data_IF_687780000905
#
_entry.id   IF_687780000905
#
_cell.length_a   1.000
_cell.length_b   1.000
_cell.length_c   1.000
_cell.angle_alpha   90.00
_cell.angle_beta   90.00
_cell.angle_gamma   90.00
#
_symmetry.space_group_name_H-M   'P 1'
#
loop_
_entity.id
_entity.type
_entity.pdbx_description
1 polymer ?
#
# COMPACT_ATOMS: atom_id res chain seq x y z
N UNK A 1 -29.80 -18.77 16.94
CA UNK A 1 -29.69 -18.77 15.76
C UNK A 1 -31.31 -17.65 15.61
N UNK A 2 -31.12 -16.63 15.34
CA UNK A 2 -32.17 -15.32 15.31
C UNK A 2 -32.81 -15.44 13.67
N UNK A 3 -33.88 -15.53 13.27
CA UNK A 3 -34.31 -15.52 12.06
C UNK A 3 -34.53 -14.45 11.78
N UNK A 4 -33.75 -13.81 10.62
CA UNK A 4 -34.53 -12.30 10.06
C UNK A 4 -35.68 -12.37 9.08
N UNK A 5 -37.04 -12.58 9.51
CA UNK A 5 -37.74 -12.24 7.76
C UNK A 5 -38.22 -10.62 7.67
N UNK A 6 -38.16 -10.76 6.36
CA UNK A 6 -38.28 -9.31 5.88
C UNK A 6 -39.95 -9.32 5.42
N UNK A 7 -40.86 -9.06 6.03
CA UNK A 7 -41.87 -9.08 5.09
C UNK A 7 -41.83 -7.41 4.23
N UNK A 8 -42.06 -7.38 3.28
CA UNK A 8 -42.60 -6.31 2.18
C UNK A 8 -43.86 -5.78 1.83
N UNK A 9 -44.40 -5.07 1.89
CA UNK A 9 -45.82 -4.89 2.27
C UNK A 9 -45.82 -4.19 0.28
N UNK A 10 -46.42 -4.58 -0.71
CA UNK A 10 -46.20 -3.68 -2.07
C UNK A 10 -47.76 -2.90 -1.82
N UNK A 11 -48.16 -1.72 -2.15
CA UNK A 11 -49.17 -1.18 -2.53
C UNK A 11 -48.31 0.02 -3.47
N UNK A 12 -48.71 0.01 -5.28
CA UNK A 12 -48.42 0.59 -5.94
C UNK A 12 -49.39 1.92 -5.54
N UNK A 13 -48.94 2.55 -5.80
CA UNK A 13 -50.06 4.09 -6.74
C UNK A 13 -48.79 4.92 -7.44
N UNK A 14 -48.17 5.05 -8.38
CA UNK A 14 -46.90 6.49 -9.32
C UNK A 14 -48.39 7.29 -9.04
N UNK A 15 -47.63 8.76 -9.06
CA UNK A 15 -47.87 9.59 -9.65
C UNK A 15 -46.75 10.65 -9.94
N UNK A 16 -46.29 11.40 -10.90
CA UNK A 16 -45.06 11.95 -11.01
C UNK A 16 -45.31 13.36 -10.87
N UNK A 17 -44.48 13.62 -9.53
CA UNK A 17 -43.64 15.04 -9.17
C UNK A 17 -43.77 15.13 -7.19
N UNK A 18 -42.46 14.43 -7.02
CA UNK A 18 -41.78 15.17 -5.92
C UNK A 18 -40.71 14.00 -5.69
N UNK A 19 -39.78 15.18 -4.70
CA UNK A 19 -38.37 14.35 -4.51
C UNK A 19 -38.12 13.41 -3.86
N UNK A 20 -36.91 12.87 -4.24
CA UNK A 20 -36.44 11.64 -3.19
C UNK A 20 -36.48 11.77 -1.83
N UNK A 21 -37.04 10.97 -1.72
CA UNK A 21 -36.92 10.96 0.15
C UNK A 21 -36.40 9.22 1.04
N UNK A 22 -34.84 9.15 1.11
CA UNK A 22 -34.62 7.77 1.69
C UNK A 22 -35.71 7.73 2.50
N UNK A 23 -35.72 5.75 2.82
CA UNK A 23 -36.76 4.88 3.27
C UNK A 23 -35.08 4.82 4.33
N UNK A 24 -36.43 5.33 6.11
CA UNK A 24 -36.00 5.10 7.16
C UNK A 24 -36.22 3.41 7.38
N UNK A 25 -35.37 2.73 7.80
CA UNK A 25 -35.41 1.57 7.90
C UNK A 25 -35.14 1.18 9.41
N UNK A 26 -36.10 0.35 10.74
CA UNK A 26 -36.40 0.13 11.80
C UNK A 26 -35.91 -1.43 11.87
N UNK A 27 -34.54 -1.71 12.40
CA UNK A 27 -34.90 -2.76 13.08
C UNK A 27 -35.65 -3.13 13.92
N UNK A 28 -36.29 -3.63 14.37
CA UNK A 28 -36.98 -4.40 15.48
C UNK A 28 -35.74 -5.48 15.76
N UNK A 29 -35.60 -5.61 16.99
CA UNK A 29 -35.04 -7.24 17.21
C UNK A 29 -35.42 -7.62 18.97
N UNK A 30 -36.19 -8.41 18.52
CA UNK A 30 -36.81 -9.47 19.53
C UNK A 30 -35.91 -9.82 20.05
N UNK A 31 -35.97 -9.83 21.64
CA UNK A 31 -35.14 -10.37 22.84
C UNK A 31 -35.74 -11.73 23.33
N UNK A 32 -35.54 -13.09 23.25
CA UNK A 32 -36.75 -13.78 23.90
C UNK A 32 -36.74 -14.18 25.52
N UNK A 33 -37.50 -13.49 26.56
CA UNK A 33 -37.13 -13.32 27.70
C UNK A 33 -36.77 -14.83 28.09
N UNK A 34 -35.62 -15.43 28.47
CA UNK A 34 -35.61 -15.98 29.94
C UNK A 34 -33.68 -16.08 30.20
N UNK A 35 -33.86 -15.54 31.61
CA UNK A 35 -33.05 -16.30 32.54
C UNK A 35 -32.82 -15.55 33.86
N UNK A 36 -33.18 -16.01 34.33
CA UNK A 36 -32.96 -15.67 36.69
C UNK A 36 -31.76 -16.04 37.09
N UNK A 37 -31.62 -15.30 37.86
CA UNK A 37 -30.31 -15.63 38.76
C UNK A 37 -28.87 -14.90 38.29
N UNK A 38 -28.78 -13.44 39.13
CA UNK A 38 -27.53 -13.22 40.02
C UNK A 38 -27.65 -12.13 40.42
N UNK A 39 -28.17 -12.34 41.81
CA UNK A 39 -28.61 -10.82 42.72
C UNK A 39 -26.92 -10.88 43.44
N UNK A 40 -26.40 -9.75 43.50
CA UNK A 40 -25.56 -8.93 44.11
C UNK A 40 -24.49 -8.18 43.34
N UNK A 41 -24.99 -7.03 43.04
CA UNK A 41 -24.05 -5.77 43.81
C UNK A 41 -24.71 -4.54 43.82
N UNK A 42 -25.18 -4.39 44.93
CA UNK A 42 -25.45 -3.09 45.20
C UNK A 42 -24.67 -1.59 45.03
N UNK A 43 -24.54 -0.86 44.26
CA UNK A 43 -23.96 0.09 44.16
C UNK A 43 -24.90 0.94 43.07
N UNK A 44 -25.48 2.17 43.53
CA UNK A 44 -26.19 3.26 43.62
C UNK A 44 -25.37 4.27 41.81
N UNK A 45 -25.78 4.74 41.45
CA UNK A 45 -26.65 5.78 40.98
C UNK A 45 -27.56 5.59 39.75
N UNK A 46 -28.86 6.20 39.88
CA UNK A 46 -29.58 6.70 38.75
C UNK A 46 -29.54 8.00 38.81
N UNK A 47 -29.44 8.38 37.01
CA UNK A 47 -29.48 9.72 36.45
C UNK A 47 -30.60 9.67 35.25
N UNK A 48 -31.30 10.35 35.14
CA UNK A 48 -32.49 10.13 34.40
C UNK A 48 -31.78 10.42 32.89
N UNK A 49 -32.27 10.09 31.66
CA UNK A 49 -32.62 10.47 30.33
C UNK A 49 -34.13 10.89 30.06
N UNK A 50 -33.90 12.22 30.47
CA UNK A 50 -34.94 13.24 30.32
C UNK A 50 -35.06 13.49 28.49
N UNK A 51 -36.15 12.75 28.17
CA UNK A 51 -36.98 13.03 26.56
C UNK A 51 -36.76 14.43 26.28
N UNK A 52 -36.09 15.54 25.77
CA UNK A 52 -35.84 16.61 25.38
C UNK A 52 -36.93 16.71 24.18
N UNK A 53 -38.12 16.66 24.24
CA UNK A 53 -38.69 17.62 23.44
C UNK A 53 -38.16 18.98 22.73
N UNK A 54 -37.76 18.90 21.60
CA UNK A 54 -37.28 20.05 20.95
C UNK A 54 -38.85 20.97 20.10
N UNK A 55 -38.83 21.72 20.89
CA UNK A 55 -39.58 22.88 20.52
C UNK A 55 -39.09 23.74 19.21
N UNK A 56 -39.85 24.11 18.22
CA UNK A 56 -39.33 25.11 17.37
C UNK A 56 -39.39 26.74 17.93
N UNK A 57 -38.22 27.14 18.08
CA UNK A 57 -38.15 28.70 17.65
C UNK A 57 -37.05 29.60 18.68
N UNK A 58 -36.09 29.63 17.85
CA UNK A 58 -35.36 31.00 17.91
C UNK A 58 -33.77 31.24 16.79
N UNK A 59 -34.23 32.30 16.38
CA UNK A 59 -33.45 32.97 15.29
C UNK A 59 -31.91 33.24 16.21
N UNK A 60 -30.65 33.09 16.06
CA UNK A 60 -29.70 33.57 16.99
C UNK A 60 -28.64 33.60 15.48
N UNK A 61 -28.49 35.02 15.57
CA UNK A 61 -26.98 35.56 14.85
C UNK A 61 -26.04 35.19 15.14
N UNK A 62 -25.23 34.45 14.36
CA UNK A 62 -23.61 34.74 14.40
C UNK A 62 -22.94 35.09 14.02
N UNK A 63 -22.29 36.26 14.92
CA UNK A 63 -21.19 36.89 14.42
C UNK A 63 -20.23 36.17 14.03
N UNK A 64 -19.49 36.37 12.52
CA UNK A 64 -17.76 36.18 12.40
C UNK A 64 -16.93 37.25 12.44
N UNK A 65 -16.00 36.93 12.88
CA UNK A 65 -15.01 37.39 13.23
C UNK A 65 -13.85 37.79 12.13
N UNK A 66 -13.12 39.02 12.12
CA UNK A 66 -13.21 40.15 10.81
C UNK A 66 -11.96 39.40 10.17
N UNK A 67 -11.09 38.56 9.59
CA UNK A 67 -10.73 38.31 8.35
C UNK A 67 -11.22 37.28 7.13
N UNK A 68 -12.12 37.47 7.00
CA UNK A 68 -12.93 36.58 6.25
C UNK A 68 -13.44 37.60 5.08
N UNK A 69 -13.80 38.84 5.60
CA UNK A 69 -14.49 39.51 4.46
C UNK A 69 -13.94 40.17 3.04
N UNK A 70 -12.87 39.33 2.67
CA UNK A 70 -11.45 40.22 1.30
C UNK A 70 -11.96 38.95 0.29
N UNK A 71 -12.58 37.86 0.38
CA UNK A 71 -12.28 37.11 -0.63
C UNK A 71 -13.47 37.21 -1.93
N UNK A 72 -15.05 37.73 -1.42
CA UNK A 72 -15.96 37.46 -1.90
C UNK A 72 -16.38 39.02 -2.37
N UNK A 73 -15.47 39.85 -3.23
CA UNK A 73 -15.86 41.00 -3.85
C UNK A 73 -15.34 41.22 -5.24
N UNK A 74 -14.47 40.15 -5.33
CA UNK A 74 -13.36 40.00 -6.62
C UNK A 74 -14.19 39.40 -8.04
N UNK A 75 -15.83 38.91 -7.49
CA UNK A 75 -16.76 38.50 -9.18
C UNK A 75 -17.71 38.93 -9.33
N UNK A 76 -17.83 40.29 -9.54
CA UNK A 76 -19.05 41.25 -10.24
C UNK A 76 -18.21 42.27 -10.87
N UNK A 77 -17.52 42.40 -12.36
CA UNK A 77 -17.63 43.20 -12.87
C UNK A 77 -16.78 42.33 -14.33
N UNK A 78 -17.69 41.80 -15.11
CA UNK A 78 -17.27 41.95 -16.39
C UNK A 78 -18.52 41.73 -17.43
N UNK A 79 -18.95 42.81 -17.92
CA UNK A 79 -20.26 43.14 -18.38
C UNK A 79 -19.38 44.18 -19.62
N UNK A 80 -19.22 44.27 -21.08
CA UNK A 80 -19.47 44.74 -21.97
C UNK A 80 -18.59 45.62 -21.98
N UNK A 81 -17.90 45.77 -23.25
CA UNK A 81 -17.26 47.14 -24.35
C UNK A 81 -16.18 46.60 -25.48
N UNK A 82 -16.46 47.23 -26.57
CA UNK A 82 -16.72 46.80 -27.54
C UNK A 82 -16.02 46.20 -28.51
N UNK A 83 -15.94 46.07 -30.09
CA UNK A 83 -15.13 46.08 -31.49
C UNK A 83 -14.52 46.92 -31.39
N UNK A 84 -13.77 46.85 -32.26
CA UNK A 84 -12.86 48.19 -33.15
C UNK A 84 -11.52 47.68 -33.83
N UNK A 85 -11.98 46.91 -34.74
CA UNK A 85 -11.49 46.77 -36.55
C UNK A 85 -10.49 47.49 -36.91
N UNK A 86 -9.71 47.01 -37.32
CA UNK A 86 -8.58 47.28 -38.16
C UNK A 86 -7.28 48.55 -37.93
N UNK A 87 -5.85 47.70 -37.92
CA UNK A 87 -4.43 48.08 -39.38
C UNK A 87 -3.78 47.12 -39.12
N UNK A 88 -3.65 47.08 -40.62
CA UNK A 88 -2.75 45.83 -41.72
C UNK A 88 -1.07 46.83 -40.87
N UNK A 89 -0.29 46.23 -40.73
CA UNK A 89 0.80 46.35 -40.92
C UNK A 89 1.92 45.31 -40.99
N UNK A 90 2.37 45.06 -42.39
CA UNK A 90 3.11 43.87 -43.10
C UNK A 90 4.42 44.44 -42.30
N UNK A 91 4.96 43.26 -41.42
CA UNK A 91 6.47 43.11 -41.70
C UNK A 91 7.58 41.59 -42.62
N UNK A 92 7.69 42.30 -43.73
CA UNK A 92 8.13 41.45 -44.28
C UNK A 92 9.38 40.76 -43.69
N UNK A 93 9.10 39.62 -43.77
CA UNK A 93 10.64 38.67 -43.15
C UNK A 93 11.47 38.25 -44.66
N UNK A 94 12.75 38.98 -44.81
CA UNK A 94 13.34 38.24 -45.60
C UNK A 94 14.32 36.31 -44.97
N UNK A 95 13.69 35.52 -45.70
CA UNK A 95 13.84 34.54 -45.24
C UNK A 95 15.57 34.35 -46.28
N UNK A 96 16.44 33.93 -45.35
CA UNK A 96 17.94 33.32 -45.66
C UNK A 96 17.39 32.32 -47.19
N UNK A 97 18.08 32.28 -48.09
CA UNK A 97 18.85 31.86 -48.93
C UNK A 97 19.09 30.34 -48.75
N UNK A 98 18.37 29.20 -48.62
CA UNK A 98 18.70 27.76 -48.32
C UNK A 98 19.47 27.53 -49.53
N UNK A 99 20.50 26.95 -49.28
CA UNK A 99 21.80 26.23 -50.23
C UNK A 99 20.64 25.04 -50.10
N UNK A 100 20.87 24.49 -51.30
CA UNK A 100 20.21 22.64 -51.91
C UNK A 100 20.76 21.91 -51.27
N UNK A 101 19.90 21.59 -50.13
CA UNK A 101 20.58 20.49 -49.50
C UNK A 101 20.16 19.27 -50.48
N UNK A 102 21.56 18.11 -50.87
CA UNK A 102 21.67 16.89 -51.62
C UNK A 102 20.94 16.35 -50.70
N UNK A 103 19.16 16.11 -51.04
CA UNK A 103 18.97 15.13 -50.10
C UNK A 103 19.19 13.66 -50.60
N UNK A 104 20.15 12.93 -50.34
CA UNK A 104 19.98 11.64 -50.67
C UNK A 104 19.02 11.17 -50.23
N UNK A 105 18.19 10.89 -51.14
CA UNK A 105 17.11 9.76 -51.23
C UNK A 105 17.82 8.13 -50.97
N UNK A 106 17.26 7.62 -50.03
CA UNK A 106 17.47 6.03 -49.81
C UNK A 106 16.38 5.52 -50.80
N UNK A 107 16.58 5.29 -51.90
CA UNK A 107 16.02 4.19 -52.78
C UNK A 107 15.79 3.09 -51.90
N UNK A 108 14.63 3.22 -50.54
CA UNK A 108 14.03 2.21 -50.09
C UNK A 108 13.45 1.20 -50.89
N UNK A 109 14.27 0.29 -51.46
CA UNK A 109 13.67 -1.04 -52.42
C UNK A 109 11.84 -1.06 -52.02
N UNK A 110 10.74 -1.23 -52.80
CA UNK A 110 9.77 -1.79 -52.80
C UNK A 110 9.68 -2.50 -51.54
N UNK A 111 9.14 -2.79 -50.01
CA UNK A 111 8.66 -4.29 -49.54
C UNK A 111 8.54 -5.16 -50.26
N UNK A 112 9.36 -6.31 -49.84
CA UNK A 112 9.38 -8.23 -51.04
C UNK A 112 8.12 -8.13 -50.02
N UNK A 113 7.06 -8.35 -50.14
CA UNK A 113 6.01 -8.95 -49.32
C UNK A 113 6.24 -10.31 -48.97
N UNK A 114 6.79 -10.62 -47.72
CA UNK A 114 6.92 -11.80 -47.14
C UNK A 114 5.86 -12.30 -46.68
N UNK A 115 5.55 -12.92 -46.39
CA UNK A 115 4.49 -13.36 -45.59
C UNK A 115 4.64 -13.21 -44.15
N UNK A 116 3.63 -12.23 -43.78
CA UNK A 116 3.57 -11.68 -42.34
C UNK A 116 3.04 -12.97 -41.92
N UNK A 117 3.73 -13.62 -40.82
CA UNK A 117 3.58 -14.42 -39.78
C UNK A 117 2.68 -13.45 -39.29
N UNK A 118 1.31 -14.30 -38.58
CA UNK A 118 0.86 -13.67 -37.17
C UNK A 118 1.54 -13.66 -36.15
N UNK A 119 2.75 -13.05 -35.73
CA UNK A 119 3.12 -13.74 -34.84
C UNK A 119 2.36 -12.46 -33.85
N UNK A 120 1.94 -12.40 -32.96
CA UNK A 120 1.48 -12.22 -31.75
C UNK A 120 2.09 -11.77 -30.79
N UNK A 121 3.12 -10.85 -30.30
CA UNK A 121 4.08 -10.94 -29.15
C UNK A 121 3.50 -10.91 -27.81
N UNK A 122 2.75 -10.46 -27.98
CA UNK A 122 1.66 -10.62 -26.16
C UNK A 122 0.89 -12.00 -26.40
N UNK A 123 0.80 -13.25 -26.97
CA UNK A 123 0.09 -14.34 -27.23
C UNK A 123 0.31 -15.00 -25.72
N UNK A 124 -0.50 -15.00 -24.49
CA UNK A 124 -0.27 -15.62 -23.66
C UNK A 124 0.50 -15.09 -22.95
N UNK A 125 0.48 -13.70 -22.49
CA UNK A 125 0.88 -12.80 -21.51
C UNK A 125 -0.08 -12.55 -20.59
N UNK A 126 0.21 -12.95 -19.41
CA UNK A 126 -1.02 -13.12 -18.33
C UNK A 126 -0.28 -11.88 -17.05
N UNK A 127 -0.59 -10.70 -17.02
CA UNK A 127 -0.08 -9.63 -15.81
C UNK A 127 -0.49 -10.15 -14.65
N UNK A 128 -2.24 -10.69 -14.40
CA UNK A 128 -2.65 -11.25 -13.20
C UNK A 128 -2.35 -12.02 -12.34
N UNK A 129 -1.88 -12.35 -11.17
CA UNK A 129 -1.60 -14.16 -11.00
C UNK A 129 -2.94 -15.08 -10.92
N UNK A 130 -2.81 -15.88 -11.10
CA UNK A 130 -4.06 -16.67 -11.52
C UNK A 130 -4.32 -17.36 -10.15
N UNK A 131 -5.63 -17.96 -9.78
CA UNK A 131 -6.26 -18.05 -8.25
C UNK A 131 -6.59 -19.82 -8.78
N UNK A 132 -6.28 -20.81 -8.23
CA UNK A 132 -6.75 -22.36 -8.57
C UNK A 132 -8.35 -22.26 -7.87
N UNK A 133 -8.76 -23.30 -8.23
CA UNK A 133 -9.94 -23.33 -7.86
C UNK A 133 -10.40 -23.94 -6.51
N UNK A 134 -9.53 -24.36 -5.86
CA UNK A 134 -9.59 -24.19 -4.44
C UNK A 134 -9.95 -23.18 -3.48
N UNK A 135 -10.19 -22.10 -4.05
CA UNK A 135 -10.50 -21.30 -3.40
C UNK A 135 -11.80 -20.80 -4.25
N UNK A 136 -12.59 -20.52 -3.06
CA UNK A 136 -14.06 -20.25 -3.18
C UNK A 136 -14.56 -19.15 -3.88
N UNK A 137 -15.23 -18.76 -3.93
CA UNK A 137 -15.99 -17.42 -4.68
C UNK A 137 -15.66 -15.91 -3.62
N UNK A 138 -15.96 -16.06 -2.15
CA UNK A 138 -15.88 -15.43 -1.07
C UNK A 138 -14.26 -15.33 -1.25
N UNK A 139 -13.27 -16.13 -0.94
CA UNK A 139 -11.66 -16.01 -1.02
C UNK A 139 -11.38 -15.62 -2.18
N UNK A 140 -11.60 -15.90 -3.22
CA UNK A 140 -10.87 -15.34 -4.85
C UNK A 140 -11.51 -13.45 -4.33
N UNK A 141 -12.92 -12.90 -4.03
CA UNK A 141 -13.21 -11.59 -4.14
C UNK A 141 -12.05 -11.06 -2.98
N UNK A 142 -11.65 -11.58 -2.01
CA UNK A 142 -10.72 -10.87 -1.10
C UNK A 142 -8.99 -10.70 -1.47
N UNK A 143 -8.78 -11.86 -1.77
CA UNK A 143 -7.95 -12.22 -2.77
C UNK A 143 -7.92 -11.46 -3.90
N UNK A 144 -8.05 -10.97 -5.15
CA UNK A 144 -8.49 -10.59 -6.51
C UNK A 144 -8.17 -8.67 -5.63
N UNK A 145 -9.15 -8.66 -4.66
CA UNK A 145 -9.00 -7.29 -3.84
C UNK A 145 -7.43 -6.72 -3.66
N UNK A 146 -6.58 -7.53 -2.75
CA UNK A 146 -5.53 -7.52 -2.41
C UNK A 146 -4.41 -7.39 -3.59
N UNK A 147 -4.44 -8.70 -4.71
CA UNK A 147 -3.84 -8.13 -5.86
C UNK A 147 -3.84 -6.91 -6.36
N UNK A 148 -5.40 -6.85 -6.40
CA UNK A 148 -5.44 -5.20 -7.14
C UNK A 148 -4.97 -3.93 -6.02
N UNK A 149 -4.61 -3.43 -4.47
CA UNK A 149 -4.03 -3.16 -4.05
C UNK A 149 -2.47 -3.21 -4.11
N UNK A 150 -2.05 -4.52 -4.19
CA UNK A 150 -0.46 -4.41 -4.57
C UNK A 150 -0.51 -4.13 -5.95
N UNK A 151 -1.14 -4.27 -7.04
CA UNK A 151 -0.85 -3.54 -8.36
C UNK A 151 -0.35 -2.05 -7.98
N UNK A 152 -1.68 -1.38 -7.10
CA UNK A 152 -1.32 -0.05 -7.36
C UNK A 152 -1.24 0.55 -6.30
N UNK A 153 -0.30 -0.19 -5.03
CA UNK A 153 0.83 0.28 -4.31
C UNK A 153 2.66 0.39 -5.23
N UNK A 154 2.39 -1.03 -5.94
CA UNK A 154 3.94 -0.89 -6.76
C UNK A 154 3.75 0.17 -8.09
N UNK A 155 2.69 0.70 -8.62
CA UNK A 155 2.77 1.09 -9.87
C UNK A 155 2.66 2.98 -8.94
N UNK A 156 2.11 2.93 -8.34
CA UNK A 156 2.69 4.28 -7.26
C UNK A 156 3.76 4.65 -6.62
N UNK A 157 4.71 3.72 -6.32
CA UNK A 157 6.00 3.76 -5.73
C UNK A 157 7.13 4.11 -6.98
N UNK A 158 6.61 2.82 -8.32
CA UNK A 158 7.29 3.21 -9.32
C UNK A 158 6.89 4.68 -9.88
N UNK A 159 5.73 5.17 -9.95
CA UNK A 159 5.59 6.78 -10.19
C UNK A 159 6.35 7.67 -9.73
N UNK A 160 6.59 7.17 -8.22
CA UNK A 160 7.16 8.35 -7.32
C UNK A 160 9.17 8.38 -7.75
N UNK A 161 9.33 7.16 -7.95
CA UNK A 161 11.06 7.12 -8.05
C UNK A 161 10.80 7.78 -9.55
N UNK A 162 10.21 7.42 -10.63
CA UNK A 162 10.41 8.33 -11.66
C UNK A 162 10.02 9.86 -11.52
N UNK A 163 9.49 10.23 -10.75
CA UNK A 163 9.00 11.42 -10.76
C UNK A 163 10.34 12.25 -10.07
N UNK A 164 10.69 11.45 -9.22
CA UNK A 164 11.83 12.59 -8.03
C UNK A 164 12.91 11.81 -7.84
N UNK A 165 13.23 10.58 -8.05
CA UNK A 165 14.23 9.24 -8.13
C UNK A 165 15.43 10.25 -6.51
N UNK A 166 16.43 10.53 -6.65
CA UNK A 166 16.99 10.95 -5.72
C UNK A 166 16.84 12.14 -4.70
N UNK A 167 15.72 12.98 -5.61
CA UNK A 167 15.76 13.93 -4.83
C UNK A 167 14.25 13.69 -3.92
N UNK A 168 14.13 13.12 -3.93
CA UNK A 168 13.07 12.36 -2.83
C UNK A 168 13.83 11.95 -1.50
N UNK A 169 13.33 12.15 -0.25
CA UNK A 169 14.16 12.14 0.82
C UNK A 169 13.71 10.78 1.20
N UNK A 170 11.91 10.00 0.93
CA UNK A 170 11.97 8.67 1.12
C UNK A 170 12.81 7.88 0.24
N UNK A 171 12.93 8.16 -1.06
CA UNK A 171 13.91 6.75 -1.84
C UNK A 171 15.36 7.44 -1.02
N UNK A 172 16.04 8.25 -0.88
CA UNK A 172 17.46 8.28 -0.38
C UNK A 172 17.11 7.66 1.25
N UNK A 173 15.94 7.24 1.79
CA UNK A 173 15.56 6.65 3.01
C UNK A 173 15.65 5.31 2.74
N UNK A 174 15.24 5.10 1.77
CA UNK A 174 15.61 3.52 1.26
C UNK A 174 15.95 2.79 0.74
N UNK A 175 16.75 4.00 -0.33
CA UNK A 175 17.63 3.29 -1.15
C UNK A 175 18.90 3.66 -0.91
N UNK A 176 19.42 4.66 0.07
CA UNK A 176 20.29 5.81 -0.32
C UNK A 176 20.47 5.99 -1.76
N UNK A 177 22.07 5.89 -2.37
CA UNK A 177 22.38 6.28 -3.64
C UNK A 177 22.56 5.48 -4.43
N UNK A 178 21.61 4.04 -4.70
CA UNK A 178 21.56 2.85 -5.15
C UNK A 178 20.65 2.84 -6.27
N UNK A 179 20.59 2.54 -7.72
CA UNK A 179 20.35 2.60 -9.01
C UNK A 179 18.30 2.67 -9.24
N UNK A 180 17.85 4.20 -8.81
CA UNK A 180 16.41 4.18 -9.17
C UNK A 180 16.36 3.12 -10.33
N UNK A 181 16.71 2.72 -11.30
CA UNK A 181 16.08 2.21 -12.28
C UNK A 181 16.20 0.71 -12.13
N UNK A 182 17.00 0.10 -10.99
CA UNK A 182 16.54 -1.01 -10.55
C UNK A 182 15.31 -1.59 -9.86
N UNK A 183 15.29 -0.46 -9.05
CA UNK A 183 13.65 -0.88 -8.68
C UNK A 183 12.96 -0.34 -9.33
N UNK A 184 12.71 0.91 -9.99
CA UNK A 184 11.47 0.63 -11.21
C UNK A 184 10.85 -0.43 -11.94
N UNK A 185 12.22 -1.02 -12.22
CA UNK A 185 12.58 -2.58 -13.00
C UNK A 185 11.78 -3.58 -12.32
N UNK A 186 12.04 -3.95 -10.66
CA UNK A 186 11.15 -4.31 -9.88
C UNK A 186 9.54 -4.30 -9.83
N UNK A 187 9.54 -3.08 -9.49
CA UNK A 187 8.10 -2.24 -9.48
C UNK A 187 7.31 -3.20 -11.02
N UNK A 188 8.16 -2.71 -12.12
CA UNK A 188 7.51 -3.04 -13.51
C UNK A 188 7.10 -4.51 -13.80
N UNK A 189 8.14 -5.64 -13.06
CA UNK A 189 7.90 -6.77 -12.69
C UNK A 189 6.56 -7.53 -12.18
N UNK A 190 6.36 -7.03 -10.51
CA UNK A 190 4.91 -6.96 -10.43
C UNK A 190 4.01 -6.77 -11.02
N UNK A 191 3.71 -5.20 -11.78
CA UNK A 191 2.52 -4.73 -12.57
C UNK A 191 2.87 -5.06 -13.84
N UNK A 192 3.69 -5.86 -14.71
CA UNK A 192 3.46 -6.13 -15.89
C UNK A 192 4.89 -7.72 -16.61
N UNK A 193 5.11 -8.17 -15.14
CA UNK A 193 5.92 -9.48 -15.73
C UNK A 193 4.60 -10.46 -16.11
N UNK A 194 4.86 -11.36 -16.91
CA UNK A 194 4.08 -12.28 -17.02
C UNK A 194 3.98 -13.37 -15.93
N UNK A 195 3.30 -13.81 -15.64
CA UNK A 195 2.62 -14.64 -14.48
C UNK A 195 1.82 -15.79 -15.13
N UNK A 196 1.50 -16.58 -15.81
CA UNK A 196 1.09 -17.55 -16.42
C UNK A 196 1.30 -18.72 -15.74
N UNK A 197 2.73 -19.06 -14.99
CA UNK A 197 3.36 -19.63 -14.68
C UNK A 197 3.19 -19.51 -13.12
N UNK A 198 2.53 -18.60 -12.83
CA UNK A 198 2.59 -18.30 -10.93
C UNK A 198 1.15 -19.07 -10.57
N UNK A 199 0.91 -19.36 -9.55
CA UNK A 199 -0.40 -19.95 -9.13
C UNK A 199 -0.46 -19.71 -7.20
N UNK A 200 -1.67 -18.60 -7.29
CA UNK A 200 -2.50 -18.82 -5.67
C UNK A 200 -3.64 -19.92 -5.68
N UNK A 201 -3.23 -20.60 -4.46
CA UNK A 201 -4.06 -21.65 -3.91
C UNK A 201 -4.72 -20.99 -2.39
N UNK A 202 -5.54 -21.88 -2.42
CA UNK A 202 -6.42 -21.78 -0.98
C UNK A 202 -6.33 -23.13 -0.12
N UNK A 203 -6.04 -24.08 -0.93
CA UNK A 203 -5.51 -25.30 -0.20
C UNK A 203 -3.92 -25.69 0.00
N UNK A 204 -3.58 -26.15 1.24
CA UNK A 204 -2.24 -26.22 1.76
C UNK A 204 -2.08 -27.58 1.62
N UNK A 205 -1.31 -28.06 0.09
CA UNK A 205 -0.78 -29.16 -0.22
C UNK A 205 0.30 -29.78 0.94
N UNK A 206 1.57 -28.59 1.56
CA UNK A 206 2.25 -28.95 2.23
C UNK A 206 2.33 -29.14 3.69
N UNK A 207 1.09 -28.80 4.04
CA UNK A 207 0.37 -28.94 5.77
C UNK A 207 1.07 -27.80 6.49
N UNK A 208 1.34 -26.57 5.69
CA UNK A 208 2.41 -25.73 6.52
C UNK A 208 1.37 -24.44 7.50
N UNK A 209 -0.20 -24.52 7.14
CA UNK A 209 -0.54 -23.81 7.58
C UNK A 209 -1.31 -24.15 8.61
N UNK A 210 -1.27 -25.33 9.26
CA UNK A 210 -1.79 -26.01 10.45
C UNK A 210 -0.33 -25.96 11.40
N UNK A 211 0.50 -26.08 10.95
CA UNK A 211 1.90 -26.18 11.56
C UNK A 211 2.61 -24.67 11.82
N UNK A 212 1.78 -23.58 11.14
CA UNK A 212 2.03 -21.92 11.33
C UNK A 212 1.13 -21.66 11.59
N UNK A 213 0.29 -21.46 12.64
CA UNK A 213 -1.46 -20.82 13.12
C UNK A 213 -1.21 -19.33 12.44
N UNK A 214 -0.18 -18.60 12.74
CA UNK A 214 0.26 -17.34 12.50
C UNK A 214 0.28 -16.73 11.18
N UNK A 215 0.34 -17.77 10.19
CA UNK A 215 0.67 -17.51 8.90
C UNK A 215 -0.53 -17.02 7.88
N UNK A 216 -0.39 -16.07 7.19
CA UNK A 216 -1.11 -15.57 6.19
C UNK A 216 -1.35 -16.49 4.86
N UNK A 217 0.16 -16.54 4.71
CA UNK A 217 0.41 -17.12 3.68
C UNK A 217 1.78 -17.75 3.24
N UNK A 218 2.01 -18.52 2.51
CA UNK A 218 3.77 -19.01 2.35
C UNK A 218 3.99 -19.24 1.14
N UNK A 219 4.97 -19.14 0.77
CA UNK A 219 5.76 -19.62 -1.20
C UNK A 219 6.01 -21.27 -0.72
N UNK A 220 5.50 -22.14 -1.68
CA UNK A 220 5.68 -23.11 -1.51
C UNK A 220 7.24 -23.70 -1.87
N UNK A 221 8.46 -24.15 -1.55
CA UNK A 221 9.58 -24.31 -1.57
C UNK A 221 9.44 -25.61 -2.98
N UNK A 222 8.34 -26.55 -2.88
CA UNK A 222 8.40 -28.00 -3.44
C UNK A 222 7.56 -27.52 -4.87
N UNK A 223 6.84 -26.56 -5.01
CA UNK A 223 6.12 -25.68 -6.22
C UNK A 223 6.77 -24.11 -6.03
N UNK A 224 8.07 -23.48 -6.80
CA UNK A 224 8.66 -22.39 -6.37
C UNK A 224 7.51 -21.23 -7.17
N UNK A 225 6.86 -21.49 -7.92
CA UNK A 225 5.69 -20.65 -8.39
C UNK A 225 4.36 -20.80 -7.93
N UNK A 226 4.34 -21.08 -6.48
CA UNK A 226 3.01 -21.46 -6.16
C UNK A 226 2.89 -20.78 -4.39
N UNK A 227 1.73 -20.01 -4.27
CA UNK A 227 1.45 -19.42 -3.35
C UNK A 227 0.50 -20.07 -2.56
N UNK A 228 0.42 -20.51 -1.36
CA UNK A 228 -0.57 -20.91 -0.36
C UNK A 228 -0.92 -19.98 0.60
N UNK A 229 -2.48 -19.56 0.35
CA UNK A 229 -3.41 -18.79 1.37
C UNK A 229 -3.64 -20.03 2.73
N UNK A 230 -3.27 -19.17 3.85
CA UNK A 230 -3.47 -19.49 4.90
C UNK A 230 -5.01 -19.10 5.59
N UNK A 231 -5.91 -19.97 6.72
CA UNK A 231 -6.82 -19.25 7.02
C UNK A 231 -6.73 -18.01 7.68
N UNK A 232 -5.70 -17.67 8.46
CA UNK A 232 -5.23 -16.33 9.43
C UNK A 232 -5.44 -15.18 8.06
N UNK A 233 -4.97 -15.15 7.02
CA UNK A 233 -5.16 -14.35 5.93
C UNK A 233 -6.22 -13.61 5.34
N UNK A 234 -7.46 -14.30 6.12
CA UNK A 234 -8.92 -14.20 5.68
C UNK A 234 -9.20 -12.77 6.44
N UNK A 235 -8.48 -12.82 8.15
CA UNK A 235 -9.12 -11.88 8.93
C UNK A 235 -8.05 -11.04 9.53
N UNK A 236 -6.82 -11.88 9.41
CA UNK A 236 -5.88 -10.88 9.71
C UNK A 236 -5.26 -9.85 8.75
N UNK A 237 -4.99 -10.26 7.69
CA UNK A 237 -4.73 -8.92 6.90
C UNK A 237 -5.86 -7.62 7.08
N UNK A 238 -5.27 -6.43 6.07
CA UNK A 238 -5.90 -5.30 6.32
C UNK A 238 -6.00 -5.00 4.58
N UNK A 239 -6.53 -4.06 4.25
CA UNK A 239 -6.85 -3.80 2.78
C UNK A 239 -5.94 -2.52 2.90
N UNK A 240 -5.37 -1.71 1.99
CA UNK A 240 -4.35 -0.54 2.21
C UNK A 240 -5.12 0.78 2.24
N UNK A 241 -6.54 0.70 2.44
CA UNK A 241 -6.91 2.07 3.09
C UNK A 241 -7.28 2.00 4.58
N UNK A 242 -6.62 0.88 5.20
CA UNK A 242 -6.25 0.95 6.58
C UNK A 242 -4.57 1.96 6.92
N UNK A 243 -3.60 1.72 5.61
CA UNK A 243 -2.65 3.13 6.19
C UNK A 243 -2.74 4.18 6.64
N UNK A 244 -2.10 4.59 7.97
CA UNK A 244 -2.13 5.98 8.59
C UNK A 244 -3.26 5.83 9.58
N UNK A 245 -4.35 4.87 9.52
CA UNK A 245 -5.64 4.68 10.49
C UNK A 245 -5.20 4.06 11.75
N UNK A 246 -6.63 4.53 12.85
CA UNK A 246 -5.97 3.53 13.90
C UNK A 246 -4.77 3.66 14.90
N UNK A 247 -3.70 4.06 14.36
CA UNK A 247 -2.57 4.59 15.20
C UNK A 247 -1.10 3.79 14.28
N UNK A 248 -2.01 2.99 13.14
CA UNK A 248 -0.74 2.43 12.42
C UNK A 248 0.28 3.24 11.89
N UNK A 249 1.45 2.66 12.09
CA UNK A 249 3.05 3.25 11.41
C UNK A 249 3.91 2.69 10.50
N UNK A 250 4.35 3.04 9.40
CA UNK A 250 5.18 2.18 8.39
C UNK A 250 6.07 1.28 9.69
N UNK A 251 6.66 2.06 9.90
CA UNK A 251 8.06 1.23 10.52
C UNK A 251 7.55 0.44 12.10
N UNK A 252 6.31 0.94 12.63
CA UNK A 252 6.14 -0.11 13.62
C UNK A 252 5.32 -1.44 13.55
N UNK A 253 3.99 -1.30 12.38
CA UNK A 253 3.08 -2.30 12.31
C UNK A 253 3.60 -3.97 11.53
N UNK A 254 4.72 -3.11 10.64
CA UNK A 254 5.20 -4.66 10.24
C UNK A 254 4.60 -4.76 8.51
N UNK A 255 5.26 -5.97 7.70
CA UNK A 255 5.37 -5.93 6.40
C UNK A 255 3.79 -6.62 6.10
N UNK A 256 3.63 -7.17 7.29
CA UNK A 256 2.70 -8.60 7.41
C UNK A 256 1.41 -8.59 7.66
N UNK A 257 0.96 -7.15 7.55
CA UNK A 257 -0.43 -6.74 8.24
C UNK A 257 -1.43 -6.28 7.07
N UNK A 258 -0.62 -5.71 5.60
CA UNK A 258 -1.32 -5.82 4.39
C UNK A 258 -1.55 -6.36 3.44
N UNK A 259 -2.58 -7.30 2.70
CA UNK A 259 -2.76 -7.57 1.65
C UNK A 259 -2.24 -7.51 0.68
N UNK A 260 -1.66 -6.23 0.10
CA UNK A 260 -0.75 -5.58 -0.88
C UNK A 260 0.69 -5.77 -1.04
N UNK A 261 1.32 -5.74 0.40
CA UNK A 261 2.84 -6.27 0.54
C UNK A 261 2.63 -7.51 1.04
N UNK A 262 1.68 -8.10 1.82
CA UNK A 262 2.23 -10.27 1.52
C UNK A 262 2.23 -10.18 0.48
N UNK A 263 1.45 -9.67 -0.74
CA UNK A 263 1.33 -10.36 -1.95
C UNK A 263 2.74 -9.77 -2.53
N UNK A 264 2.65 -8.73 -2.55
CA UNK A 264 4.60 -8.22 -3.24
C UNK A 264 5.49 -9.13 -2.73
N UNK A 265 5.48 -9.73 -1.29
CA UNK A 265 6.57 -10.35 -0.44
C UNK A 265 6.22 -11.38 -1.68
N UNK A 266 5.35 -12.14 -1.32
CA UNK A 266 5.37 -13.48 -2.32
C UNK A 266 5.68 -13.76 -4.05
N UNK A 267 5.52 -12.89 -4.35
CA UNK A 267 5.81 -12.44 -5.46
C UNK A 267 7.31 -12.93 -5.61
N UNK A 268 8.09 -11.47 -5.01
CA UNK A 268 9.43 -11.86 -4.76
C UNK A 268 10.29 -12.89 -4.15
N UNK A 269 8.98 -14.03 -3.81
CA UNK A 269 9.82 -15.49 -3.79
C UNK A 269 10.00 -16.18 -4.90
N UNK A 270 9.10 -15.74 -6.00
CA UNK A 270 9.09 -16.50 -7.12
C UNK A 270 10.19 -16.01 -8.44
N UNK A 271 10.67 -17.52 -8.48
CA UNK A 271 11.82 -17.69 -9.55
C UNK A 271 11.76 -16.26 -10.70
N UNK A 272 10.31 -16.25 -11.28
CA UNK A 272 9.70 -15.71 -12.40
C UNK A 272 9.64 -14.10 -11.99
N UNK A 273 9.92 -13.67 -11.10
CA UNK A 273 9.71 -12.24 -10.39
C UNK A 273 11.25 -12.26 -10.48
N UNK A 274 11.55 -12.40 -9.79
CA UNK A 274 12.88 -12.04 -8.64
C UNK A 274 14.32 -12.58 -9.51
N UNK A 275 14.23 -13.34 -10.56
CA UNK A 275 15.55 -13.19 -11.47
C UNK A 275 16.30 -13.92 -10.06
N UNK A 276 16.31 -14.70 -9.27
CA UNK A 276 16.73 -15.24 -8.43
C UNK A 276 17.68 -14.24 -7.57
N UNK A 277 17.66 -12.90 -7.55
CA UNK A 277 18.55 -12.12 -7.29
C UNK A 277 18.11 -10.94 -6.22
N UNK A 278 16.60 -10.76 -5.85
CA UNK A 278 16.20 -9.78 -5.08
C UNK A 278 15.68 -11.28 -4.05
N UNK A 279 16.48 -10.68 -2.75
CA UNK A 279 16.49 -11.61 -1.45
C UNK A 279 15.81 -9.88 -0.19
N UNK A 280 16.11 -11.07 1.21
CA UNK A 280 16.17 -10.33 2.21
C UNK A 280 17.32 -10.16 2.61
N UNK A 281 17.95 -8.69 2.91
CA UNK A 281 19.43 -8.22 2.96
C UNK A 281 19.55 -7.72 4.62
N UNK A 282 17.71 -7.76 4.95
CA UNK A 282 17.79 -7.25 6.35
C UNK A 282 16.53 -8.11 6.77
N UNK A 283 16.62 -7.87 8.04
CA UNK A 283 15.30 -8.52 9.24
C UNK A 283 14.26 -7.79 9.77
N UNK A 284 14.72 -6.24 10.24
CA UNK A 284 13.78 -5.61 10.88
C UNK A 284 13.93 -3.91 9.97
N UNK A 285 12.89 -3.17 9.78
CA UNK A 285 13.03 -2.01 9.59
C UNK A 285 14.49 -0.98 10.00
N UNK A 286 14.93 -1.12 10.91
CA UNK A 286 16.31 -0.47 11.50
C UNK A 286 17.74 -1.20 10.44
N UNK A 287 17.99 -2.21 9.89
CA UNK A 287 18.96 -3.29 9.22
C UNK A 287 18.36 -2.97 7.51
N UNK A 288 16.98 -2.53 6.98
CA UNK A 288 16.79 -2.20 6.24
C UNK A 288 17.11 -0.67 5.82
N UNK A 289 17.73 0.00 6.65
CA UNK A 289 17.94 1.60 6.84
C UNK A 289 19.22 1.72 6.49
N UNK A 290 19.59 0.35 7.63
CA UNK A 290 21.49 0.28 7.67
C UNK A 290 21.67 -0.18 5.76
N UNK A 291 21.50 -1.09 5.70
CA UNK A 291 21.82 -1.74 4.25
C UNK A 291 21.66 -0.26 3.39
N UNK A 292 20.72 0.48 3.52
CA UNK A 292 20.35 1.41 2.44
C UNK A 292 21.79 2.48 2.59
N UNK A 293 22.05 2.59 3.62
CA UNK A 293 23.24 3.60 4.00
C UNK A 293 24.59 2.70 3.37
N UNK A 294 24.95 2.15 3.96
CA UNK A 294 26.48 1.40 3.65
C UNK A 294 26.63 0.15 2.56
N UNK A 295 25.45 -0.33 2.60
CA UNK A 295 25.30 -0.81 0.96
C UNK A 295 24.45 -0.82 -0.12
N UNK A 296 23.82 0.48 -0.91
CA UNK A 296 22.76 0.38 -1.49
C UNK A 296 22.43 0.02 -2.65
N UNK A 297 23.51 -0.84 -2.97
CA UNK A 297 23.22 -1.39 -4.01
C UNK A 297 22.95 -3.16 -3.60
N UNK A 298 23.05 -3.84 -2.42
CA UNK A 298 21.93 -4.64 -1.76
C UNK A 298 20.46 -4.51 -1.62
N UNK A 299 20.12 -3.08 -1.16
CA UNK A 299 19.08 -2.31 -0.93
C UNK A 299 18.48 -2.19 -2.14
N UNK A 300 18.66 -1.66 -3.10
CA UNK A 300 18.28 -2.10 -4.63
C UNK A 300 17.40 -3.52 -5.29
N UNK A 301 17.99 -3.94 -4.01
CA UNK A 301 17.33 -5.77 -4.83
C UNK A 301 17.03 -6.25 -3.38
N UNK A 302 16.72 -5.52 -2.40
CA UNK A 302 16.01 -6.04 -1.17
C UNK A 302 14.31 -5.87 -1.05
N UNK A 303 14.17 -6.88 -0.95
CA UNK A 303 12.28 -7.24 -1.21
C UNK A 303 11.69 -6.46 0.50
N UNK A 304 12.78 -6.59 1.41
CA UNK A 304 11.68 -5.77 2.05
C UNK A 304 11.82 -4.31 2.55
N UNK A 305 12.68 -3.79 1.70
CA UNK A 305 13.21 -2.15 1.15
C UNK A 305 12.23 -1.89 0.34
N UNK A 306 11.82 -3.00 -0.91
CA UNK A 306 10.70 -2.55 -1.78
C UNK A 306 9.19 -2.47 -0.96
N UNK A 307 8.79 -2.90 0.06
CA UNK A 307 7.59 -2.96 0.46
C UNK A 307 7.56 -2.10 1.60
N UNK A 308 8.49 -1.75 2.11
CA UNK A 308 8.35 -0.54 3.24
C UNK A 308 8.75 0.79 2.55
N UNK A 309 9.47 0.78 1.19
CA UNK A 309 9.44 1.90 0.22
C UNK A 309 7.72 2.33 0.13
N UNK A 310 7.52 0.94 -0.74
CA UNK A 310 5.73 1.55 -1.63
C UNK A 310 4.94 1.72 -0.37
N UNK A 311 5.17 0.97 0.74
CA UNK A 311 4.00 1.73 1.83
C UNK A 311 4.21 3.41 2.49
N UNK A 312 5.56 3.32 2.25
CA UNK A 312 5.90 4.83 2.60
C UNK A 312 5.47 6.03 2.02
N UNK A 313 5.65 5.55 0.68
CA UNK A 313 5.33 6.85 -0.55
C UNK A 313 3.66 6.43 -0.15
N UNK A 314 3.31 5.45 -0.59
CA UNK A 314 1.55 5.48 -0.67
C UNK A 314 1.01 6.23 0.79
N UNK A 315 1.93 6.40 1.99
CA UNK A 315 1.45 7.11 3.14
C UNK A 315 1.73 8.31 2.67
N UNK A 316 2.80 8.46 2.08
CA UNK A 316 3.23 9.99 1.76
C UNK A 316 2.33 11.16 0.73
N UNK A 317 2.37 10.51 0.12
CA UNK A 317 1.73 10.80 -1.37
C UNK A 317 -0.14 10.46 -1.57
N UNK A 318 -0.66 9.74 -0.75
CA UNK A 318 -1.76 9.65 -0.68
C UNK A 318 -2.53 9.41 0.64
N UNK A 319 -2.10 8.84 1.37
CA UNK A 319 -2.93 8.45 2.76
C UNK A 319 -2.99 9.56 3.49
N UNK A 320 -2.00 10.15 3.96
CA UNK A 320 -1.50 11.87 4.32
C UNK A 320 -0.41 12.97 3.90
N UNK A 321 -1.63 13.13 3.00
CA UNK A 321 -0.06 13.78 2.06
C UNK A 321 0.67 15.00 2.25
N UNK A 322 1.57 15.21 1.84
CA UNK A 322 3.08 15.47 2.54
C UNK A 322 3.48 15.47 3.94
N UNK A 323 2.76 14.86 4.52
CA UNK A 323 3.05 14.31 6.18
C UNK A 323 3.90 12.66 6.33
N UNK A 324 2.74 11.46 5.67
CA UNK A 324 3.05 10.32 5.50
C UNK A 324 2.47 9.58 7.29
N UNK A 325 3.08 8.43 7.53
CA UNK A 325 2.80 7.91 8.65
C UNK A 325 4.05 6.93 9.20
N UNK A 326 5.41 7.55 8.70
CA UNK A 326 6.18 6.06 8.77
C UNK A 326 6.41 5.66 10.18
N UNK A 327 6.69 7.14 11.43
CA UNK A 327 6.25 6.85 12.33
C UNK A 327 7.46 6.52 13.22
N UNK A 328 8.28 6.52 14.32
CA UNK A 328 9.21 6.76 15.03
C UNK A 328 9.84 4.87 14.55
N UNK A 329 11.08 5.01 14.51
CA UNK A 329 12.07 3.64 13.86
C UNK A 329 11.90 2.88 15.64
N UNK A 330 11.69 1.38 15.44
CA UNK A 330 11.77 0.61 16.44
C UNK A 330 12.80 1.12 17.56
N UNK A 331 12.99 1.14 18.52
CA UNK A 331 14.04 1.73 19.02
C UNK A 331 14.81 -0.39 19.31
N UNK A 332 15.32 -0.54 18.84
CA UNK A 332 16.74 -1.42 19.12
C UNK A 332 16.70 -1.81 20.68
N UNK A 333 15.91 -2.59 21.65
CA UNK A 333 15.94 -3.11 22.41
C UNK A 333 17.36 -3.09 23.09
N UNK A 334 17.64 -2.30 23.93
CA UNK A 334 19.16 -2.13 25.07
C UNK A 334 18.74 -3.69 25.53
N UNK A 335 19.47 -4.37 25.05
CA UNK A 335 19.70 -5.67 26.14
C UNK A 335 19.75 -4.86 27.45
N UNK A 336 19.48 -6.03 28.16
CA UNK A 336 18.81 -5.18 29.57
C UNK A 336 20.61 -5.14 30.12
N UNK A 337 21.21 -4.18 30.53
CA UNK A 337 22.65 -4.27 31.30
C UNK A 337 22.44 -5.07 32.52
N UNK A 338 23.07 -6.00 32.12
CA UNK A 338 23.46 -6.53 33.30
C UNK A 338 23.61 -5.75 34.41
N UNK A 339 22.67 -5.43 35.56
CA UNK A 339 23.26 -4.29 36.91
C UNK A 339 24.01 -5.31 37.47
N UNK A 340 25.38 -5.46 37.16
CA UNK A 340 26.48 -5.41 38.51
C UNK A 340 26.30 -4.52 39.13
N UNK A 341 25.66 -4.54 40.19
CA UNK A 341 25.68 -4.42 41.38
C UNK A 341 27.52 -3.70 41.73
N UNK A 342 27.84 -2.73 41.79
CA UNK A 342 29.58 -2.10 42.15
C UNK A 342 28.72 -2.02 43.59
N UNK A 343 29.58 -2.95 44.22
CA UNK A 343 30.08 -2.85 45.53
C UNK A 343 31.80 -3.12 45.43
N UNK A 344 32.21 -1.47 45.28
CA UNK A 344 33.65 -0.76 45.92
C UNK A 344 34.34 -1.06 46.13
N UNK A 345 35.33 -2.04 45.82
CA UNK A 345 36.58 -2.85 46.19
C UNK A 345 37.76 -2.36 45.41
N UNK A 346 38.42 -1.33 45.48
CA UNK A 346 39.99 -1.19 44.83
C UNK A 346 40.48 -2.15 44.75
N UNK A 347 41.24 -2.80 43.58
CA UNK A 347 42.62 -3.41 43.82
C UNK A 347 43.17 -3.10 42.08
N UNK A 348 44.16 -2.61 42.01
CA UNK A 348 45.08 -2.86 40.34
C UNK A 348 45.49 -3.83 39.57
N UNK A 349 45.50 -3.34 38.45
CA UNK A 349 46.80 -4.37 37.53
C UNK A 349 45.70 -4.47 36.21
N UNK A 350 46.12 -3.89 34.85
CA UNK A 350 46.38 -4.55 33.65
C UNK A 350 45.85 -4.65 32.66
N UNK A 351 45.62 -4.54 31.03
CA UNK A 351 45.03 -4.06 30.36
C UNK A 351 45.40 -5.89 29.17
N UNK A 352 44.04 -6.20 28.57
CA UNK A 352 44.70 -7.31 27.78
C UNK A 352 43.41 -7.02 26.93
N UNK A 353 43.15 -6.40 25.29
CA UNK A 353 42.57 -6.04 24.54
C UNK A 353 42.32 -7.54 23.88
N UNK A 354 41.04 -8.07 23.78
CA UNK A 354 40.40 -8.79 22.79
C UNK A 354 39.38 -8.44 22.31
N UNK A 355 39.15 -7.89 21.19
CA UNK A 355 38.21 -7.74 20.02
C UNK A 355 38.17 -9.33 19.90
N UNK A 356 36.58 -9.19 19.85
CA UNK A 356 35.78 -10.58 19.72
C UNK A 356 34.20 -10.29 19.24
N UNK A 357 33.79 -8.94 18.07
CA UNK A 357 32.90 -8.65 17.93
C UNK A 357 31.57 -10.51 17.94
N UNK A 358 30.51 -9.88 19.29
CA UNK A 358 29.56 -11.29 18.92
C UNK A 358 29.31 -11.36 17.71
N UNK A 359 29.46 -12.61 16.92
CA UNK A 359 28.37 -13.19 16.11
C UNK A 359 27.30 -13.18 16.21
N UNK A 360 26.81 -12.42 15.75
CA UNK A 360 25.08 -12.11 15.84
C UNK A 360 24.67 -13.22 14.57
N UNK A 361 24.03 -14.40 15.49
CA UNK A 361 23.40 -15.45 14.64
C UNK A 361 21.78 -15.57 14.73
N UNK A 362 21.43 -15.60 13.59
CA UNK A 362 19.91 -15.61 13.53
C UNK A 362 19.58 -16.85 12.67
N UNK A 363 17.91 -17.04 12.31
CA UNK A 363 17.38 -18.01 11.85
C UNK A 363 16.01 -17.60 11.24
N UNK A 364 16.07 -17.18 9.88
CA UNK A 364 15.08 -16.94 9.23
C UNK A 364 14.15 -17.61 8.83
N UNK A 365 12.82 -17.13 8.68
CA UNK A 365 11.62 -18.51 8.47
C UNK A 365 11.56 -19.33 8.08
N UNK A 366 12.24 -19.57 6.84
CA UNK A 366 12.69 -20.42 6.27
C UNK A 366 13.91 -22.12 6.35
N UNK A 367 14.40 -21.56 7.65
CA UNK A 367 15.26 -22.18 8.28
C UNK A 367 17.02 -21.80 8.32
N UNK A 368 17.13 -20.94 7.18
CA UNK A 368 18.58 -20.63 6.85
C UNK A 368 19.13 -19.84 8.19
N UNK A 369 20.42 -19.94 8.35
CA UNK A 369 21.21 -19.63 9.23
C UNK A 369 21.94 -18.94 8.82
N UNK A 370 21.73 -17.24 8.93
CA UNK A 370 23.27 -16.22 8.74
C UNK A 370 23.95 -16.12 10.34
N UNK A 371 24.70 -16.00 10.07
CA UNK A 371 25.88 -15.11 11.27
C UNK A 371 26.33 -13.97 11.04
N UNK A 372 26.50 -12.91 11.26
CA UNK A 372 27.13 -11.81 10.90
C UNK A 372 28.64 -11.55 12.24
#
# INVERSE_FOLDING_TARGET
MAVATLMATNRELMHPDDRYVEPTYFILIDYPASFEALTACRGRAWAEVEVFKRSRTASTKLSLSEPQQLFIKAFKIFKMIPIVAALLVSSSWASPISRPSEVLTPVIGAPVDSPVSNYQWSAGWVTDMPIHESCNSSLRTSIRKGLNEMVQLSEHARQHLLRWGHKSEIVQKYFGNGSTAHVVGWFDRIVLADKSDMLLRCDDPDENCDAHPGWGSYWRPNATTEVSMCPMAFWGYRPLDYICNNGHEVAKTGLDMFWSTEFMHRLFHAPVINEDIVSHFADDFNGLLEVAKTEPEKSVVDMDAFQYFALDVWAYDIAAPGMGCTGQQPVKDAQPAVTTTANDAMVSETATATTSSALSCHTHGDGSKHCS
#
